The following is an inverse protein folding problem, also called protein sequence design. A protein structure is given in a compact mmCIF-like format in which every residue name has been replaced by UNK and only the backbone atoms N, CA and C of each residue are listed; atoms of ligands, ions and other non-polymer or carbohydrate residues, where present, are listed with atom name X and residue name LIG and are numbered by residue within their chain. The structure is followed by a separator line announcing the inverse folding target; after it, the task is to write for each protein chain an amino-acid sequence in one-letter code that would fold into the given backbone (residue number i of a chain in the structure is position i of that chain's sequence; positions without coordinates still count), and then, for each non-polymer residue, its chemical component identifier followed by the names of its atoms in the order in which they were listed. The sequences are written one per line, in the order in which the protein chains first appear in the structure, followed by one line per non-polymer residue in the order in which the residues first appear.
data_IF_456326594514
#
_entry.id   IF_456326594514
#
_cell.length_a   1.000
_cell.length_b   1.000
_cell.length_c   1.000
_cell.angle_alpha   90.00
_cell.angle_beta   90.00
_cell.angle_gamma   90.00
#
_symmetry.space_group_name_H-M   'P 1'
#
loop_
_entity.id
_entity.type
_entity.pdbx_description
1 polymer ?
#
# COMPACT_ATOMS: atom_id res chain seq x y z
N UNK A 1 -0.10 -5.21 13.11
CA UNK A 1 0.15 -5.52 11.51
C UNK A 1 0.66 -4.34 11.32
N UNK A 2 2.58 -4.66 10.96
CA UNK A 2 3.00 -3.30 10.59
C UNK A 2 2.78 -3.26 8.86
N UNK A 3 2.56 -1.77 8.83
CA UNK A 3 2.27 -1.49 7.20
C UNK A 3 3.92 -1.90 6.24
N UNK A 4 5.10 -1.88 6.89
CA UNK A 4 6.27 -2.52 5.91
C UNK A 4 6.16 -3.53 5.80
N UNK A 5 5.66 -4.70 6.85
CA UNK A 5 5.40 -5.91 6.72
C UNK A 5 4.28 -6.33 5.77
N UNK A 6 3.22 -5.88 5.69
CA UNK A 6 2.01 -6.06 4.19
C UNK A 6 2.39 -5.98 3.45
N UNK A 7 3.64 -4.73 3.15
CA UNK A 7 3.88 -4.22 2.12
C UNK A 7 5.05 -5.10 0.89
N UNK A 8 5.33 -5.52 1.83
CA UNK A 8 7.08 -6.47 1.75
C UNK A 8 7.55 -6.11 0.19
N UNK A 9 7.57 -6.38 -1.10
CA UNK A 9 7.70 -6.55 -2.46
C UNK A 9 7.53 -5.10 -3.13
N UNK A 10 5.74 -5.03 -2.71
CA UNK A 10 4.79 -3.49 -3.60
C UNK A 10 5.32 -2.12 -3.45
N UNK A 11 5.69 -1.76 -4.68
CA UNK A 11 6.69 -0.98 -4.47
C UNK A 11 6.05 0.88 -3.89
N UNK A 12 6.39 1.57 -2.88
CA UNK A 12 5.52 2.76 -2.13
C UNK A 12 4.99 3.63 -3.53
N UNK A 13 4.99 3.79 -4.21
CA UNK A 13 4.76 4.47 -6.05
C UNK A 13 3.23 3.97 -6.38
N UNK A 14 3.36 2.67 -6.20
CA UNK A 14 2.13 1.52 -6.65
C UNK A 14 1.23 1.94 -5.43
N UNK A 15 1.54 1.78 -4.39
CA UNK A 15 0.66 2.18 -3.03
C UNK A 15 -0.16 3.62 -3.43
N UNK A 16 1.36 4.70 -2.90
CA UNK A 16 0.71 6.28 -3.39
C UNK A 16 -0.18 6.60 -4.84
N UNK A 17 0.24 5.77 -5.99
CA UNK A 17 -0.98 5.81 -6.77
C UNK A 17 -2.11 5.55 -6.62
N UNK A 18 -2.29 4.34 -5.76
CA UNK A 18 -3.70 4.03 -5.61
C UNK A 18 -4.39 4.61 -4.73
N UNK A 19 -3.62 5.34 -3.46
CA UNK A 19 -4.18 6.34 -2.40
C UNK A 19 -4.30 7.41 -3.14
N UNK A 20 -4.36 7.63 -4.26
CA UNK A 20 -4.14 9.18 -5.11
C UNK A 20 -3.24 10.42 -4.79
N UNK A 21 -2.04 10.00 -4.50
CA UNK A 21 -1.01 11.12 -3.47
C UNK A 21 0.52 10.92 -3.61
N UNK A 22 1.29 11.83 -3.47
CA UNK A 22 2.60 11.62 -3.98
C UNK A 22 3.52 10.48 -3.14
N UNK A 23 4.11 9.84 -3.61
CA UNK A 23 4.94 9.27 -3.12
C UNK A 23 5.58 9.60 -1.68
N UNK A 24 6.08 11.16 -1.58
CA UNK A 24 6.42 11.72 -0.55
C UNK A 24 5.39 11.66 0.64
N UNK A 25 4.73 12.17 0.16
CA UNK A 25 3.02 12.34 1.30
C UNK A 25 3.13 10.86 1.92
N UNK A 26 2.82 9.39 0.98
CA UNK A 26 3.14 8.33 1.79
C UNK A 26 4.23 8.15 2.49
N UNK A 27 5.59 8.65 2.20
CA UNK A 27 6.68 7.89 3.07
C UNK A 27 6.64 9.12 4.22
N UNK A 28 5.90 9.97 3.88
CA UNK A 28 6.06 11.06 5.44
C UNK A 28 5.19 10.14 6.26
N UNK A 29 4.19 10.07 5.52
CA UNK A 29 2.86 9.17 6.39
C UNK A 29 3.24 7.96 7.37
N UNK A 30 4.37 7.15 6.45
CA UNK A 30 5.19 5.97 6.84
C UNK A 30 5.86 6.09 7.70
N UNK A 31 6.42 7.44 8.24
CA UNK A 31 7.17 8.31 9.41
C UNK A 31 6.60 8.65 10.86
N UNK A 32 5.15 9.17 10.40
CA UNK A 32 4.43 9.36 11.60
C UNK A 32 3.53 8.05 12.51
N UNK A 33 2.97 8.66 13.57
CA UNK A 33 1.96 8.19 13.63
C UNK A 33 1.04 8.24 12.89
N UNK A 34 0.45 7.04 12.36
CA UNK A 34 -0.90 7.16 11.91
C UNK A 34 -2.10 7.03 12.39
N UNK A 35 -3.30 7.56 12.10
CA UNK A 35 -4.85 7.39 12.74
C UNK A 35 -5.11 6.00 12.03
N UNK A 36 -5.48 5.16 12.85
CA UNK A 36 -6.29 3.56 12.59
C UNK A 36 -7.03 3.68 11.39
N UNK A 37 -7.74 4.76 10.96
CA UNK A 37 -8.32 4.69 9.70
C UNK A 37 -7.64 5.31 8.61
N UNK A 38 -6.18 6.14 8.61
CA UNK A 38 -5.67 5.93 7.26
C UNK A 38 -4.80 4.51 7.45
N UNK A 39 -4.13 3.81 8.62
CA UNK A 39 -3.34 2.47 8.36
C UNK A 39 -4.54 1.49 7.50
N UNK A 40 -5.63 1.45 8.21
CA UNK A 40 -6.67 0.36 7.14
C UNK A 40 -6.63 1.15 5.96
N UNK A 41 -6.72 2.14 5.17
CA UNK A 41 -6.69 2.81 4.02
C UNK A 41 -5.63 2.25 3.26
N UNK A 42 -4.18 2.52 3.88
CA UNK A 42 -3.25 1.89 3.29
C UNK A 42 -3.17 0.42 2.97
N UNK A 43 -3.48 -0.69 4.21
CA UNK A 43 -3.39 -1.93 4.36
C UNK A 43 -4.95 -2.46 3.22
N UNK A 44 -6.06 -1.80 3.43
CA UNK A 44 -7.05 -2.11 1.96
C UNK A 44 -6.25 -1.87 0.56
N UNK A 45 -5.41 -1.14 0.05
CA UNK A 45 -4.80 -0.53 -0.91
C UNK A 45 -4.01 -1.41 -0.77
N UNK A 46 -2.92 -1.75 -0.49
CA UNK A 46 -1.68 -2.99 -0.26
C UNK A 46 -2.30 -4.01 -0.90
N UNK A 47 -3.48 -4.65 -0.04
CA UNK A 47 -4.41 -6.02 -0.30
C UNK A 47 -4.58 -5.69 -1.35
N UNK A 48 -5.28 -5.09 -2.27
CA UNK A 48 -5.97 -4.60 -3.32
C UNK A 48 -5.19 -5.41 -4.41
N UNK A 49 -3.98 -4.44 -4.36
CA UNK A 49 -2.99 -4.77 -5.51
C UNK A 49 -2.25 -5.77 -5.47
N UNK A 50 -2.09 -7.02 -4.49
CA UNK A 50 -1.61 -7.84 -3.87
C UNK A 50 -2.63 -8.97 -4.60
N UNK A 51 -4.00 -8.56 -4.52
CA UNK A 51 -4.86 -9.90 -5.49
C UNK A 51 -4.89 -9.37 -6.45
N UNK A 52 -4.51 -8.09 -7.13
CA UNK A 52 -4.38 -7.62 -8.57
C UNK A 52 -3.03 -8.72 -9.44
N UNK A 53 -2.11 -8.35 -8.61
CA UNK A 53 -0.47 -8.97 -9.29
C UNK A 53 -1.34 -10.85 -9.17
N UNK A 54 -2.02 -11.67 -8.17
CA UNK A 54 -1.86 -12.51 -8.11
C UNK A 54 -2.73 -13.54 -8.79
N UNK A 55 -3.60 -11.93 -9.44
CA UNK A 55 -5.07 -12.49 -10.60
C UNK A 55 -4.32 -12.86 -11.64
N UNK A 56 -3.56 -11.35 -12.45
CA UNK A 56 -2.29 -11.68 -13.38
C UNK A 56 -1.67 -12.60 -13.69
N UNK A 57 -1.21 -13.17 -12.77
CA UNK A 57 -0.26 -14.25 -12.46
C UNK A 57 -0.51 -15.86 -13.03
N UNK A 58 -1.58 -15.82 -12.38
CA UNK A 58 -2.86 -17.05 -12.74
C UNK A 58 -3.46 -17.19 -14.22
N UNK A 59 -3.29 -15.46 -14.91
CA UNK A 59 -3.80 -15.73 -16.09
C UNK A 59 -2.58 -15.47 -17.25
N UNK A 60 -1.63 -15.76 -17.20
CA UNK A 60 -0.43 -15.78 -17.86
C UNK A 60 0.22 -17.59 -17.69
#
# INVERSE_FOLDING_TARGET
MEIREIKKDIPIWVIANRLNVHENTLRNWLKKDLSQERKDQIIQAILAIREEIRSEERMS
#
